data_IF_447100413034
#
_entry.id   IF_447100413034
#
_cell.length_a   1.000
_cell.length_b   1.000
_cell.length_c   1.000
_cell.angle_alpha   90.00
_cell.angle_beta   90.00
_cell.angle_gamma   90.00
#
_symmetry.space_group_name_H-M   'P 1'
#
loop_
_entity.id
_entity.type
_entity.pdbx_description
1 polymer ?
#
# COMPACT_ATOMS: atom_id res chain seq x y z
N UNK A 1 -7.08 -5.96 23.44
CA UNK A 1 -5.77 -6.32 22.23
C UNK A 1 -5.34 -5.28 22.45
N UNK A 2 -3.97 -4.99 23.25
CA UNK A 2 -3.13 -4.34 23.22
C UNK A 2 -2.37 -3.28 21.47
N UNK A 3 -3.13 -2.47 20.88
CA UNK A 3 -2.16 -1.72 20.01
C UNK A 3 -1.05 -1.15 20.58
N UNK A 4 0.31 -1.42 20.57
CA UNK A 4 1.13 -0.22 20.41
C UNK A 4 1.13 0.41 19.23
N UNK A 5 0.07 1.73 19.73
CA UNK A 5 0.36 2.82 18.77
C UNK A 5 1.47 3.41 19.14
N UNK A 6 1.66 4.08 17.81
CA UNK A 6 2.98 4.90 17.46
C UNK A 6 2.99 6.26 18.24
N UNK A 7 3.16 6.48 19.01
CA UNK A 7 3.28 8.43 19.26
C UNK A 7 3.47 9.38 18.42
N UNK A 8 4.54 9.48 17.43
CA UNK A 8 4.67 9.78 16.30
C UNK A 8 6.11 9.42 15.41
N UNK A 9 6.00 10.16 14.64
CA UNK A 9 6.82 9.37 13.12
C UNK A 9 8.25 9.86 13.44
N UNK A 10 8.71 11.32 14.39
CA UNK A 10 9.90 11.47 14.28
C UNK A 10 10.25 12.39 13.18
N UNK A 11 9.33 12.30 12.19
CA UNK A 11 9.26 13.65 11.35
C UNK A 11 8.76 14.43 10.97
N UNK A 12 9.26 15.06 10.62
CA UNK A 12 8.52 16.94 10.51
C UNK A 12 7.50 16.68 9.54
N UNK A 13 5.98 16.94 9.50
CA UNK A 13 5.36 17.03 8.60
C UNK A 13 4.41 15.64 8.32
N UNK A 14 4.69 14.41 8.80
CA UNK A 14 4.85 12.85 8.60
C UNK A 14 3.55 12.67 9.79
N UNK A 15 2.17 12.67 9.82
CA UNK A 15 1.55 12.34 10.57
C UNK A 15 1.36 10.46 11.14
N UNK A 16 1.08 10.07 12.11
CA UNK A 16 0.83 8.95 12.31
C UNK A 16 -0.26 8.18 12.06
N UNK A 17 -0.27 7.19 11.02
CA UNK A 17 -1.41 6.67 11.02
C UNK A 17 -2.39 5.36 12.05
N UNK A 18 -3.32 6.09 12.40
CA UNK A 18 -3.96 5.52 13.18
C UNK A 18 -4.13 3.86 13.09
N UNK A 19 -5.10 3.20 11.56
CA UNK A 19 -5.75 2.09 10.60
C UNK A 19 -4.41 2.07 9.74
N UNK A 20 -3.19 1.06 10.02
CA UNK A 20 -2.04 1.72 8.86
C UNK A 20 -1.80 0.29 7.81
N UNK A 21 -2.14 -0.74 8.48
CA UNK A 21 -2.85 -2.29 7.35
C UNK A 21 -4.30 -2.05 6.59
N UNK A 22 -4.74 -1.42 7.29
CA UNK A 22 -6.75 -1.22 7.14
C UNK A 22 -6.38 0.13 5.57
N UNK A 23 -5.85 1.29 6.12
CA UNK A 23 -5.19 2.21 5.17
C UNK A 23 -4.70 1.73 3.99
N UNK A 24 -3.24 0.81 4.11
CA UNK A 24 -2.29 0.39 3.02
C UNK A 24 -3.57 -0.97 2.01
N UNK A 25 -3.83 -1.65 2.78
CA UNK A 25 -5.04 -2.35 1.83
C UNK A 25 -5.64 -1.64 0.65
N UNK A 26 -6.18 -0.47 0.99
CA UNK A 26 -7.09 0.08 0.46
C UNK A 26 -6.40 0.94 -0.83
N UNK A 27 -5.32 0.94 -0.37
CA UNK A 27 -4.28 2.24 -1.47
C UNK A 27 -3.89 0.84 -2.16
N UNK A 28 -3.41 -0.40 -2.40
CA UNK A 28 -2.62 -1.36 -2.70
C UNK A 28 -4.31 -2.00 -3.97
N UNK A 29 -5.43 -2.11 -3.32
CA UNK A 29 -6.55 -2.67 -4.03
C UNK A 29 -6.76 -1.42 -5.52
N UNK A 30 -6.69 -0.08 -4.99
CA UNK A 30 -6.89 1.01 -5.76
C UNK A 30 -5.64 0.77 -7.19
N UNK A 31 -4.48 0.67 -6.56
CA UNK A 31 -3.49 0.94 -7.78
C UNK A 31 -3.70 -0.21 -8.32
N UNK A 32 -3.93 -1.64 -7.67
CA UNK A 32 -4.19 -2.45 -8.72
C UNK A 32 -5.65 -2.48 -9.96
N UNK A 33 -6.36 -2.03 -9.15
CA UNK A 33 -7.86 -1.21 -9.91
C UNK A 33 -7.08 -0.27 -11.24
N UNK A 34 -6.55 0.68 -10.71
CA UNK A 34 -6.07 1.63 -11.89
C UNK A 34 -5.24 0.87 -12.48
N UNK A 35 -4.05 -0.50 -12.58
CA UNK A 35 -3.57 -0.62 -13.43
C UNK A 35 -3.93 -1.40 -13.96
N UNK A 36 -5.36 -1.98 -14.04
CA UNK A 36 -6.65 -2.88 -15.03
C UNK A 36 -6.36 -1.57 -16.03
N UNK A 37 -6.67 -0.65 -15.91
CA UNK A 37 -6.79 0.37 -17.64
C UNK A 37 -5.54 0.40 -18.03
N UNK A 38 -4.30 0.29 -17.96
CA UNK A 38 -3.11 0.13 -18.90
C UNK A 38 -3.25 -1.65 -19.62
N UNK A 39 -2.75 -1.63 -20.58
CA UNK A 39 -2.37 -2.54 -21.12
C UNK A 39 -1.35 -3.66 -20.37
N UNK A 40 -1.59 -5.15 -20.70
CA UNK A 40 -0.84 -6.23 -20.08
C UNK A 40 0.61 -6.62 -20.62
N UNK A 41 1.02 -5.94 -21.50
CA UNK A 41 2.13 -6.24 -22.37
C UNK A 41 3.11 -4.78 -21.66
N UNK A 42 2.29 -4.11 -21.12
CA UNK A 42 3.16 -2.87 -20.55
C UNK A 42 4.12 -2.96 -19.91
N UNK A 43 5.62 -2.53 -19.94
CA UNK A 43 6.51 -3.29 -18.67
C UNK A 43 6.24 -2.79 -17.14
N UNK A 44 5.69 -1.36 -17.66
CA UNK A 44 5.25 -0.72 -16.31
C UNK A 44 4.15 -1.44 -15.72
N UNK A 45 2.91 -1.72 -16.15
CA UNK A 45 1.90 -2.78 -15.52
C UNK A 45 2.81 -3.83 -14.76
N UNK A 46 3.67 -4.68 -15.71
CA UNK A 46 4.35 -6.33 -15.13
C UNK A 46 4.31 -5.92 -14.30
N UNK A 47 5.67 -4.50 -13.84
CA UNK A 47 6.57 -4.75 -12.84
C UNK A 47 6.05 -4.08 -11.78
N UNK A 48 4.63 -2.96 -11.67
CA UNK A 48 4.09 -2.54 -10.83
C UNK A 48 3.34 -3.59 -10.25
N UNK A 49 2.41 -4.36 -10.71
CA UNK A 49 1.58 -5.60 -10.30
C UNK A 49 2.27 -6.46 -9.64
N UNK A 50 3.54 -6.99 -10.11
CA UNK A 50 4.55 -7.42 -9.17
C UNK A 50 4.88 -7.32 -7.63
N UNK A 51 5.86 -5.87 -7.38
CA UNK A 51 5.76 -5.08 -6.51
C UNK A 51 4.70 -4.57 -5.98
N UNK A 52 3.34 -4.76 -6.17
CA UNK A 52 2.50 -3.97 -5.04
C UNK A 52 1.75 -5.60 -4.65
N UNK A 53 1.52 -6.62 -5.23
CA UNK A 53 1.19 -7.58 -4.74
C UNK A 53 1.88 -8.59 -3.87
N UNK A 54 3.42 -8.72 -4.46
CA UNK A 54 3.99 -8.52 -2.86
C UNK A 54 4.36 -8.01 -1.71
N UNK A 55 3.76 -6.50 -1.58
CA UNK A 55 3.91 -5.94 -0.33
C UNK A 55 2.11 -6.20 -0.09
N UNK A 56 1.33 -6.16 -0.58
CA UNK A 56 -0.22 -6.45 -0.12
C UNK A 56 -0.31 -7.60 0.52
N UNK A 57 0.76 -9.03 -0.17
CA UNK A 57 0.98 -10.12 0.75
C UNK A 57 1.48 -10.01 2.26
N UNK A 58 2.20 -8.76 2.05
CA UNK A 58 3.16 -8.78 3.41
C UNK A 58 2.37 -8.06 4.55
N UNK A 59 0.76 -7.34 3.95
CA UNK A 59 0.00 -6.62 4.73
C UNK A 59 -1.02 -7.12 5.20
N UNK A 60 -1.27 -8.18 4.97
CA UNK A 60 -2.52 -9.20 4.77
C UNK A 60 -2.39 -10.30 5.98
#
# INVERSE_FOLDING_TARGET
>A
VFVLSVQTTGLVGLAVAENPHERLRILYTKILGVLQTIPKDAAYRKYTEQIVNQRFNLVQ
#
